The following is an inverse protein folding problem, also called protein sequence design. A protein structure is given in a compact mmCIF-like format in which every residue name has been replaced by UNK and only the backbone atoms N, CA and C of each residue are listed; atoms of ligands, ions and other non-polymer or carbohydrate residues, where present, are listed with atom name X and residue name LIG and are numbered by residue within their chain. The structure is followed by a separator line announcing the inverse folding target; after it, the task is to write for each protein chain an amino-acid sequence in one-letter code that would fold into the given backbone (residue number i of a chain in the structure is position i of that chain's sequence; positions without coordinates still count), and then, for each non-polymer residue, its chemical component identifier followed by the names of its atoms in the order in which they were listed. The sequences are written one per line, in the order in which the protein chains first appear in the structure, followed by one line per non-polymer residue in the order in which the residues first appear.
data_IF_885359640804
#
_entry.id   IF_885359640804
#
_cell.length_a   1.000
_cell.length_b   1.000
_cell.length_c   1.000
_cell.angle_alpha   90.00
_cell.angle_beta   90.00
_cell.angle_gamma   90.00
#
_symmetry.space_group_name_H-M   'P 1'
#
loop_
_entity.id
_entity.type
_entity.pdbx_description
1 polymer ?
#
# COMPACT_ATOMS: atom_id res chain seq x y z
N UNK A 1 14.07 -29.46 -7.82
CA UNK A 1 14.72 -29.23 -7.29
C UNK A 1 14.26 -29.45 -6.23
N UNK A 2 14.97 -29.83 -5.28
CA UNK A 2 14.48 -30.45 -3.89
C UNK A 2 14.00 -29.31 -3.17
N UNK A 3 12.83 -29.05 -2.59
CA UNK A 3 12.08 -28.01 -2.02
C UNK A 3 13.34 -27.50 -0.31
N UNK A 4 13.12 -26.18 -0.59
CA UNK A 4 14.34 -25.54 0.19
C UNK A 4 13.24 -25.54 1.63
N UNK A 5 14.07 -25.58 2.86
CA UNK A 5 13.65 -25.69 4.34
C UNK A 5 14.20 -24.29 4.68
N UNK A 6 13.61 -23.26 5.12
CA UNK A 6 13.61 -22.35 5.79
C UNK A 6 14.75 -21.84 6.98
N UNK A 7 16.14 -21.56 6.79
CA UNK A 7 17.22 -21.65 7.97
C UNK A 7 16.82 -20.58 9.08
N UNK A 8 16.97 -20.52 10.37
CA UNK A 8 16.68 -20.14 11.44
C UNK A 8 18.24 -19.16 11.29
N UNK A 9 17.79 -17.84 11.79
CA UNK A 9 19.03 -16.75 12.08
C UNK A 9 19.51 -17.24 13.04
N UNK A 10 19.20 -17.66 14.17
CA UNK A 10 19.38 -17.88 15.28
C UNK A 10 19.57 -16.50 16.27
N UNK A 11 18.54 -15.47 16.00
CA UNK A 11 18.79 -14.02 16.62
C UNK A 11 17.35 -14.50 17.71
N UNK A 12 17.15 -14.02 19.02
CA UNK A 12 16.26 -14.34 19.34
C UNK A 12 15.97 -12.91 19.57
N UNK A 13 14.22 -12.82 19.44
CA UNK A 13 13.20 -11.57 19.28
C UNK A 13 12.63 -11.75 20.68
N UNK A 14 13.24 -10.81 21.45
CA UNK A 14 12.09 -10.02 22.90
C UNK A 14 10.75 -9.62 22.43
N UNK A 15 10.19 -9.94 22.10
CA UNK A 15 8.56 -9.18 22.00
C UNK A 15 7.70 -7.78 22.79
N UNK A 16 8.64 -7.72 23.66
CA UNK A 16 8.20 -6.86 25.27
C UNK A 16 9.16 -5.71 24.92
N UNK A 17 10.24 -5.59 24.80
CA UNK A 17 11.30 -4.75 24.63
C UNK A 17 11.59 -4.28 22.39
N UNK A 18 11.03 -5.29 21.96
CA UNK A 18 11.19 -4.98 20.83
C UNK A 18 12.84 -5.09 20.50
N UNK A 19 13.61 -5.98 21.57
CA UNK A 19 14.82 -6.26 20.44
C UNK A 19 15.03 -7.78 19.96
N UNK A 20 16.52 -7.29 19.47
CA UNK A 20 17.03 -8.66 18.84
C UNK A 20 18.53 -8.92 19.30
N UNK A 21 18.69 -10.30 19.59
CA UNK A 21 19.41 -10.54 20.25
C UNK A 21 20.32 -11.68 19.76
N UNK A 22 21.73 -11.50 19.38
CA UNK A 22 22.55 -12.45 18.83
C UNK A 22 23.74 -13.16 19.52
N UNK A 23 23.18 -14.45 20.33
CA UNK A 23 23.87 -14.69 21.25
C UNK A 23 23.86 -13.35 22.76
N UNK A 24 25.04 -12.85 22.62
CA UNK A 24 24.86 -11.70 23.74
C UNK A 24 25.22 -10.16 23.34
N UNK A 25 24.96 -10.22 21.89
CA UNK A 25 24.86 -8.94 21.71
C UNK A 25 23.90 -8.63 20.59
N UNK A 26 23.19 -7.23 21.06
CA UNK A 26 21.88 -6.56 20.66
C UNK A 26 22.37 -6.26 19.46
N UNK A 27 21.26 -6.67 18.68
CA UNK A 27 21.44 -6.05 17.12
C UNK A 27 20.42 -4.87 17.26
N UNK A 28 20.24 -4.20 16.28
CA UNK A 28 19.44 -3.27 15.48
C UNK A 28 18.34 -3.67 15.09
N UNK A 29 17.29 -2.70 14.96
CA UNK A 29 16.06 -3.32 14.27
C UNK A 29 16.71 -2.44 12.91
N UNK A 30 15.65 -3.12 11.73
CA UNK A 30 15.50 -2.40 10.04
C UNK A 30 14.73 -1.03 10.03
N UNK A 31 13.85 -0.95 10.51
CA UNK A 31 12.75 -0.36 10.33
C UNK A 31 12.95 0.69 10.87
N UNK A 32 13.65 1.41 12.21
CA UNK A 32 13.83 2.31 12.67
C UNK A 32 15.49 3.08 11.85
N UNK A 33 15.92 2.34 11.83
CA UNK A 33 17.15 3.05 10.52
C UNK A 33 16.73 3.14 9.45
N UNK A 34 15.48 2.87 8.53
CA UNK A 34 15.36 3.31 7.46
C UNK A 34 14.12 4.77 7.36
N UNK A 35 13.54 4.36 8.65
CA UNK A 35 12.77 5.75 9.13
C UNK A 35 14.05 7.41 9.36
N UNK A 36 14.92 6.85 10.07
CA UNK A 36 15.58 7.78 10.20
C UNK A 36 16.72 8.58 9.11
N UNK A 37 16.84 7.23 7.87
CA UNK A 37 17.86 7.56 7.06
C UNK A 37 16.46 8.52 5.75
N UNK A 38 15.67 7.69 5.80
CA UNK A 38 14.50 8.18 4.65
C UNK A 38 13.58 9.40 5.21
N UNK A 39 12.99 9.06 6.53
CA UNK A 39 12.25 10.24 6.89
C UNK A 39 12.21 10.58 7.95
N UNK A 40 13.06 11.15 8.45
CA UNK A 40 13.47 11.58 10.33
C UNK A 40 11.97 12.33 10.95
N UNK A 41 11.38 13.10 10.10
CA UNK A 41 10.49 14.07 10.79
C UNK A 41 9.49 13.12 10.69
N UNK A 42 8.38 12.45 10.10
CA UNK A 42 7.48 11.42 9.57
C UNK A 42 6.77 11.91 10.42
N UNK A 43 6.91 11.36 11.71
CA UNK A 43 5.93 11.33 13.31
C UNK A 43 6.01 12.77 13.91
N UNK A 44 6.82 13.58 13.31
CA UNK A 44 7.44 14.88 14.58
C UNK A 44 5.97 15.77 15.10
N UNK A 45 4.78 15.84 13.94
CA UNK A 45 3.89 16.39 14.45
C UNK A 45 2.53 15.62 14.80
N UNK A 46 2.55 14.30 15.04
CA UNK A 46 1.68 13.77 15.35
C UNK A 46 1.92 13.90 16.75
N UNK A 47 1.05 13.60 17.79
CA UNK A 47 0.67 13.86 18.81
C UNK A 47 0.95 12.28 19.70
N UNK A 48 1.76 11.66 20.47
CA UNK A 48 2.44 10.54 20.95
C UNK A 48 0.80 9.54 21.43
N UNK A 49 0.17 10.20 21.98
CA UNK A 49 -1.22 9.74 22.08
C UNK A 49 -1.86 8.73 20.79
N UNK A 50 -1.74 9.63 20.16
CA UNK A 50 -1.91 9.04 18.49
C UNK A 50 -1.44 7.97 17.82
N UNK A 51 0.02 8.53 18.27
CA UNK A 51 0.65 7.00 17.61
C UNK A 51 1.03 5.93 18.42
N UNK A 52 0.51 6.28 19.86
CA UNK A 52 -0.01 5.27 20.55
C UNK A 52 -0.80 4.41 20.45
N UNK A 53 -2.08 4.99 20.14
CA UNK A 53 -3.10 3.80 19.94
C UNK A 53 -2.98 3.59 18.63
N UNK A 54 -2.18 3.95 17.77
CA UNK A 54 -2.54 3.29 15.86
C UNK A 54 -1.24 2.40 16.66
N UNK A 55 -0.26 2.10 17.26
CA UNK A 55 0.64 0.80 17.42
C UNK A 55 -0.31 -0.19 18.42
N UNK A 56 -1.11 0.38 19.27
CA UNK A 56 -1.51 -0.91 19.92
C UNK A 56 -2.73 -1.63 18.76
N UNK A 57 -3.72 -0.62 17.80
CA UNK A 57 -4.19 -1.16 16.74
C UNK A 57 -3.69 -2.16 16.05
N UNK A 58 -2.57 -1.89 15.00
CA UNK A 58 -1.36 -2.21 14.41
C UNK A 58 -1.17 -3.42 15.34
N UNK A 59 -0.71 -3.84 16.33
CA UNK A 59 -0.06 -4.94 17.30
C UNK A 59 -1.19 -5.86 17.51
N UNK A 60 -2.05 -5.19 17.48
CA UNK A 60 -3.51 -6.38 17.65
C UNK A 60 -4.03 -6.73 16.68
N UNK A 61 -3.96 -5.99 15.46
CA UNK A 61 -4.22 -6.90 13.99
C UNK A 61 -2.80 -7.88 13.60
N UNK A 62 -1.52 -7.57 13.78
CA UNK A 62 -0.55 -8.48 13.66
C UNK A 62 -0.95 -10.10 14.82
N UNK A 63 -0.90 -9.49 15.58
CA UNK A 63 -0.98 -10.33 16.83
C UNK A 63 -2.39 -11.90 16.27
N UNK A 64 -3.67 -11.14 15.77
CA UNK A 64 -4.85 -11.72 15.42
C UNK A 64 -4.62 -12.82 14.24
N UNK A 65 -3.94 -12.01 13.47
CA UNK A 65 -3.13 -12.85 12.20
C UNK A 65 -1.55 -13.92 12.43
N UNK A 66 -1.33 -13.53 13.37
CA UNK A 66 -0.25 -14.83 13.52
C UNK A 66 -0.71 -15.80 14.16
N UNK A 67 -1.53 -15.62 15.20
CA UNK A 67 -2.66 -16.87 15.64
C UNK A 67 -3.51 -17.72 14.97
N UNK A 68 -3.77 -17.11 14.08
CA UNK A 68 -4.64 -17.63 12.69
C UNK A 68 -3.74 -18.27 11.74
N UNK A 69 -2.44 -17.93 11.48
CA UNK A 69 -1.29 -18.88 10.58
C UNK A 69 -0.62 -19.85 11.21
N UNK A 70 -0.62 -19.07 12.31
CA UNK A 70 0.22 -20.40 13.37
C UNK A 70 -1.00 -21.72 14.26
N UNK A 71 -2.16 -21.16 14.71
CA UNK A 71 -2.72 -22.15 15.67
C UNK A 71 -4.38 -22.27 15.27
N UNK A 72 -4.71 -21.86 13.62
CA UNK A 72 -5.85 -21.78 12.90
C UNK A 72 -6.70 -21.25 14.01
N UNK A 73 -6.43 -19.89 14.92
CA UNK A 73 -7.60 -19.72 15.81
C UNK A 73 -7.70 -18.53 15.02
N UNK A 74 -9.49 -18.09 14.42
CA UNK A 74 -9.98 -17.29 13.64
C UNK A 74 -10.46 -16.35 14.85
N UNK A 75 -10.14 -15.33 14.95
CA UNK A 75 -10.71 -14.18 16.36
C UNK A 75 -12.46 -13.50 16.26
N UNK A 76 -12.82 -14.08 14.64
CA UNK A 76 -13.73 -13.35 13.94
C UNK A 76 -13.91 -11.97 13.46
N UNK A 77 -12.41 -11.17 13.58
CA UNK A 77 -12.45 -9.94 13.30
C UNK A 77 -12.38 -9.30 11.99
N UNK A 78 -13.01 -8.50 11.30
CA UNK A 78 -13.05 -8.21 10.17
C UNK A 78 -11.44 -8.57 9.95
N UNK A 79 -10.89 -7.39 10.03
CA UNK A 79 -9.24 -7.94 9.86
C UNK A 79 -8.98 -9.06 8.99
N UNK A 80 -8.83 -10.23 10.12
CA UNK A 80 -8.48 -11.76 10.02
C UNK A 80 -9.44 -12.22 8.85
N UNK A 81 -10.77 -11.70 8.87
CA UNK A 81 -11.46 -12.20 7.56
C UNK A 81 -11.01 -11.62 6.22
N UNK A 82 -10.51 -10.59 5.84
CA UNK A 82 -9.70 -9.87 4.99
C UNK A 82 -8.72 -10.54 4.51
N UNK A 83 -8.19 -10.53 5.50
CA UNK A 83 -6.40 -10.92 5.46
C UNK A 83 -6.91 -13.06 4.67
N UNK A 84 -7.56 -13.30 5.60
CA UNK A 84 -7.75 -14.57 4.79
C UNK A 84 -8.79 -14.67 3.50
N UNK A 85 -9.44 -13.63 3.11
CA UNK A 85 -10.00 -13.30 1.85
C UNK A 85 -8.90 -12.74 0.47
N UNK A 86 -7.89 -11.99 1.02
CA UNK A 86 -6.64 -11.56 0.20
C UNK A 86 -5.70 -12.73 -0.02
N UNK A 87 -5.07 -13.64 0.87
CA UNK A 87 -4.38 -14.62 0.89
C UNK A 87 -5.45 -16.28 -0.06
N UNK A 88 -6.68 -16.26 -0.40
CA UNK A 88 -7.43 -17.26 -1.25
C UNK A 88 -7.94 -16.56 -2.39
N UNK A 89 -7.56 -15.00 -2.36
CA UNK A 89 -8.10 -14.81 -3.80
C UNK A 89 -6.49 -14.56 -4.70
N UNK A 90 -5.79 -14.12 -4.22
CA UNK A 90 -3.87 -14.02 -4.45
C UNK A 90 -3.49 -15.72 -4.55
N UNK A 91 -3.88 -16.34 -4.04
CA UNK A 91 -3.35 -18.65 -4.22
C UNK A 91 -2.47 -18.15 -3.32
N UNK A 92 -1.58 -17.02 -1.78
CA UNK A 92 -0.99 -17.18 -1.00
C UNK A 92 -0.33 -18.16 -0.50
N UNK A 93 0.55 -18.79 -0.45
CA UNK A 93 0.20 -20.56 0.37
C UNK A 93 1.43 -20.28 1.34
N UNK A 94 1.06 -19.80 2.71
CA UNK A 94 1.83 -19.66 4.21
C UNK A 94 2.88 -20.54 4.16
N UNK A 95 3.90 -20.22 4.56
CA UNK A 95 5.36 -20.65 4.81
C UNK A 95 5.33 -20.37 6.22
N UNK A 96 5.92 -19.28 6.70
CA UNK A 96 5.85 -18.26 8.01
C UNK A 96 5.56 -17.36 8.09
N UNK A 97 5.14 -17.17 9.37
CA UNK A 97 4.86 -15.84 9.98
C UNK A 97 5.72 -15.80 11.41
N UNK A 98 6.50 -14.01 10.88
CA UNK A 98 6.95 -13.15 11.82
C UNK A 98 8.34 -13.54 11.96
N UNK A 99 8.96 -14.09 10.45
CA UNK A 99 10.12 -14.71 10.22
C UNK A 99 11.74 -14.16 10.55
N UNK A 100 12.55 -14.29 11.39
CA UNK A 100 13.61 -13.59 11.80
C UNK A 100 14.53 -13.68 10.71
N UNK A 101 14.75 -12.39 10.11
CA UNK A 101 16.07 -12.20 9.40
C UNK A 101 17.44 -11.69 10.13
N UNK A 102 18.18 -11.86 9.31
CA UNK A 102 19.26 -11.16 9.97
C UNK A 102 20.57 -10.76 9.00
N UNK A 103 21.50 -9.70 9.07
CA UNK A 103 22.92 -9.68 8.63
C UNK A 103 23.58 -11.25 9.40
N UNK A 104 23.51 -11.28 10.34
CA UNK A 104 24.66 -12.01 11.61
C UNK A 104 25.40 -10.91 12.00
N UNK A 105 25.26 -9.74 11.86
CA UNK A 105 26.47 -9.06 12.55
C UNK A 105 25.60 -7.78 13.40
N UNK A 106 24.65 -6.91 12.13
CA UNK A 106 24.85 -5.40 13.31
C UNK A 106 22.99 -5.38 12.90
N UNK A 107 22.57 -5.67 11.89
CA UNK A 107 20.46 -6.24 12.02
C UNK A 107 20.30 -6.77 11.78
N UNK A 108 18.56 -6.80 12.95
CA UNK A 108 17.92 -8.03 12.16
C UNK A 108 16.42 -7.19 12.23
N UNK A 109 15.03 -8.64 12.35
CA UNK A 109 14.31 -7.97 11.66
C UNK A 109 13.26 -8.89 12.05
N UNK A 110 11.66 -8.98 11.82
CA UNK A 110 10.74 -9.65 11.47
C UNK A 110 9.93 -9.35 10.24
N UNK A 111 10.02 -10.37 9.42
CA UNK A 111 9.09 -10.56 8.37
C UNK A 111 7.48 -10.88 8.63
N UNK A 112 6.56 -10.14 8.56
CA UNK A 112 5.48 -10.38 9.20
C UNK A 112 5.22 -11.79 8.43
N UNK A 113 4.53 -11.95 7.08
CA UNK A 113 4.54 -13.42 6.55
C UNK A 113 5.66 -13.43 5.02
N UNK A 114 5.68 -15.24 5.35
CA UNK A 114 6.54 -15.67 4.35
C UNK A 114 5.50 -16.74 3.41
N UNK A 115 5.40 -16.44 2.23
CA UNK A 115 4.87 -17.63 1.57
C UNK A 115 5.64 -18.17 0.40
N UNK A 116 5.01 -19.03 -0.08
CA UNK A 116 6.21 -20.50 -0.97
C UNK A 116 5.22 -20.06 -2.23
N UNK A 117 5.92 -19.56 -3.47
CA UNK A 117 5.71 -19.48 -4.80
C UNK A 117 6.25 -20.82 -5.62
N UNK A 118 7.26 -21.21 -5.15
CA UNK A 118 7.68 -22.64 -5.97
C UNK A 118 8.68 -23.47 -4.49
N UNK A 119 9.28 -24.05 -5.10
CA UNK A 119 10.36 -25.10 -4.74
C UNK A 119 11.35 -24.45 -3.33
N UNK A 120 12.08 -23.85 -4.16
CA UNK A 120 12.81 -22.01 -3.86
C UNK A 120 12.69 -21.03 -4.06
N UNK A 121 11.96 -20.38 -4.52
CA UNK A 121 10.96 -18.60 -4.42
C UNK A 121 9.76 -18.53 -3.47
N UNK A 122 9.93 -17.38 -3.35
CA UNK A 122 9.43 -16.97 -2.15
C UNK A 122 8.43 -15.41 -2.39
N UNK A 123 7.51 -15.34 -2.02
CA UNK A 123 6.65 -13.92 -1.95
C UNK A 123 6.73 -13.43 -0.53
N UNK A 124 7.61 -12.04 0.18
CA UNK A 124 7.17 -11.29 1.32
C UNK A 124 6.13 -10.84 1.59
N UNK A 125 5.45 -10.27 2.45
CA UNK A 125 4.75 -8.96 2.72
C UNK A 125 4.59 -8.54 3.99
N UNK A 126 4.44 -7.47 4.48
CA UNK A 126 4.13 -6.90 5.39
C UNK A 126 2.50 -6.22 5.31
N UNK A 127 2.35 -6.71 6.96
CA UNK A 127 0.97 -5.94 7.32
C UNK A 127 1.05 -4.58 7.55
N UNK A 128 0.01 -3.84 7.46
CA UNK A 128 -0.13 -2.22 7.37
C UNK A 128 -1.32 -1.72 7.65
N UNK A 129 -1.66 -1.52 8.90
CA UNK A 129 -2.81 -0.81 9.04
C UNK A 129 -2.77 0.57 9.65
N UNK A 130 -2.94 1.29 8.44
CA UNK A 130 -2.69 2.66 8.30
C UNK A 130 -3.87 3.40 7.89
N UNK A 131 -4.49 4.79 8.48
CA UNK A 131 -5.85 5.19 7.80
C UNK A 131 -5.73 5.75 5.96
N UNK A 132 -4.34 5.98 5.67
CA UNK A 132 -3.67 6.30 4.23
C UNK A 132 -2.58 5.46 3.88
N UNK A 133 -2.31 5.29 2.84
CA UNK A 133 -0.56 4.64 2.32
C UNK A 133 -0.35 6.25 1.87
N UNK A 134 0.44 7.12 2.43
CA UNK A 134 1.04 8.08 1.47
C UNK A 134 2.05 7.84 0.99
N UNK A 135 3.30 8.73 0.20
CA UNK A 135 4.04 8.17 -0.51
C UNK A 135 5.21 7.89 0.18
N UNK A 136 5.52 8.79 1.40
CA UNK A 136 6.50 8.40 2.28
C UNK A 136 6.49 6.90 2.77
N UNK A 137 4.91 6.41 3.34
CA UNK A 137 4.76 4.96 3.84
C UNK A 137 4.82 4.04 2.86
N UNK A 138 4.83 4.70 1.49
CA UNK A 138 4.52 3.54 0.33
C UNK A 138 6.38 3.11 0.24
N UNK A 139 7.07 4.29 0.46
CA UNK A 139 8.29 4.27 -0.08
C UNK A 139 8.95 3.47 1.57
N UNK A 140 8.94 4.31 2.87
CA UNK A 140 9.43 3.21 3.91
C UNK A 140 9.30 2.01 3.70
N UNK A 141 8.01 1.66 3.14
CA UNK A 141 7.68 0.03 2.88
C UNK A 141 8.30 -0.65 2.11
N UNK A 142 8.38 -0.09 0.84
CA UNK A 142 9.46 -0.26 -0.18
C UNK A 142 10.95 -0.85 -0.14
N UNK A 143 11.40 -0.02 0.91
CA UNK A 143 13.08 -0.21 1.15
C UNK A 143 13.15 -1.57 2.66
N UNK A 144 11.57 -1.82 2.93
CA UNK A 144 11.31 -2.37 4.22
C UNK A 144 11.79 -3.74 3.55
N UNK A 145 10.63 -4.01 2.57
CA UNK A 145 10.24 -5.08 2.27
C UNK A 145 11.50 -5.30 1.85
N UNK A 146 12.39 -4.56 0.62
CA UNK A 146 13.63 -4.72 0.27
C UNK A 146 14.70 -5.23 0.79
N UNK A 147 14.94 -5.06 1.83
CA UNK A 147 15.96 -5.17 3.01
C UNK A 147 15.72 -6.48 3.42
N UNK A 148 14.03 -6.66 3.67
CA UNK A 148 13.86 -8.31 4.22
C UNK A 148 14.27 -8.90 3.21
N UNK A 149 14.06 -8.64 1.72
CA UNK A 149 14.30 -10.14 0.70
C UNK A 149 15.60 -10.15 1.02
N UNK A 150 16.71 -9.00 0.77
CA UNK A 150 17.64 -8.68 0.91
C UNK A 150 18.79 -10.05 2.04
N UNK A 151 18.00 -10.02 3.22
CA UNK A 151 18.43 -10.59 4.55
C UNK A 151 17.52 -11.84 3.93
N UNK A 152 17.03 -12.09 4.04
CA UNK A 152 16.38 -13.72 3.74
C UNK A 152 17.22 -14.75 2.76
N UNK A 153 17.34 -13.70 1.41
CA UNK A 153 18.23 -14.50 0.61
C UNK A 153 19.56 -14.73 0.88
N UNK A 154 20.24 -13.92 1.84
CA UNK A 154 21.44 -13.98 2.62
C UNK A 154 21.48 -15.83 3.47
N UNK A 155 20.09 -15.40 4.06
CA UNK A 155 20.04 -16.54 5.38
C UNK A 155 19.56 -17.57 4.22
N UNK A 156 19.03 -17.47 3.83
CA UNK A 156 18.61 -18.61 3.04
C UNK A 156 19.27 -18.87 1.19
N UNK A 157 20.13 -19.85 1.68
CA UNK A 157 20.87 -19.66 0.38
C UNK A 157 20.16 -21.04 -0.79
N UNK A 158 20.25 -19.96 -1.97
CA UNK A 158 19.26 -20.84 -3.14
C UNK A 158 17.55 -20.33 -2.98
N UNK A 159 17.80 -20.09 -2.27
CA UNK A 159 16.14 -19.15 -1.81
C UNK A 159 16.43 -17.49 -2.62
N UNK A 160 15.01 -17.67 -3.45
CA UNK A 160 14.39 -16.35 -4.53
C UNK A 160 13.51 -15.90 -4.10
N UNK A 161 13.37 -14.68 -3.98
CA UNK A 161 12.41 -13.40 -3.31
C UNK A 161 11.70 -12.73 -4.79
N UNK A 162 10.62 -13.37 -5.32
CA UNK A 162 10.16 -13.00 -6.68
C UNK A 162 9.28 -11.66 -6.65
N UNK A 163 8.56 -11.78 -5.20
CA UNK A 163 7.31 -10.66 -5.57
C UNK A 163 7.07 -10.12 -3.86
N UNK A 164 6.93 -9.02 -3.67
CA UNK A 164 7.07 -8.13 -2.08
C UNK A 164 5.65 -7.50 -2.34
N UNK A 165 4.64 -7.77 -1.11
CA UNK A 165 3.48 -6.94 -1.03
C UNK A 165 3.45 -6.41 0.61
N UNK A 166 2.45 -5.45 0.37
CA UNK A 166 2.01 -4.76 1.27
C UNK A 166 0.47 -5.28 1.64
N UNK A 167 -0.25 -6.04 3.04
CA UNK A 167 -1.10 -6.52 3.32
C UNK A 167 -1.50 -5.09 4.26
N UNK A 168 -2.73 -4.76 3.00
CA UNK A 168 -2.76 -3.03 4.12
C UNK A 168 -4.72 -3.45 4.28
N UNK A 169 -4.82 -3.82 5.61
CA UNK A 169 -6.06 -3.80 6.59
C UNK A 169 -6.11 -2.55 7.68
N UNK A 170 -7.42 -2.39 7.70
CA UNK A 170 -7.90 -1.49 8.56
C UNK A 170 -9.85 -1.85 8.18
N UNK A 171 -10.20 -2.12 9.57
CA UNK A 171 -11.55 -1.86 9.87
C UNK A 171 -11.71 -1.25 11.53
N UNK A 172 -12.00 0.18 11.30
CA UNK A 172 -12.27 1.61 12.43
C UNK A 172 -13.50 2.00 12.16
N UNK A 173 -14.40 2.07 12.92
CA UNK A 173 -15.35 2.93 13.48
C UNK A 173 -14.84 4.35 14.01
N UNK A 174 -14.88 5.37 13.63
CA UNK A 174 -14.47 6.89 13.58
C UNK A 174 -15.53 7.61 14.68
N UNK A 175 -15.06 8.12 15.27
CA UNK A 175 -16.26 9.35 16.28
C UNK A 175 -17.39 9.55 15.19
N UNK A 176 -17.67 9.87 14.08
CA UNK A 176 -18.53 10.62 13.16
C UNK A 176 -19.43 9.51 13.25
N UNK A 177 -19.03 8.26 13.40
CA UNK A 177 -19.67 7.16 12.82
C UNK A 177 -19.81 6.59 11.25
N UNK A 178 -18.51 6.90 10.86
CA UNK A 178 -18.17 6.23 9.53
C UNK A 178 -17.24 5.29 9.95
N UNK A 179 -17.27 3.95 8.80
CA UNK A 179 -16.42 2.94 8.60
C UNK A 179 -15.49 3.10 7.86
N UNK A 180 -14.11 3.38 8.46
CA UNK A 180 -13.07 3.02 7.71
C UNK A 180 -12.62 1.42 7.22
N UNK A 181 -12.96 1.31 6.17
CA UNK A 181 -12.76 -0.52 5.59
C UNK A 181 -11.53 0.16 4.60
N UNK A 182 -10.53 -0.84 5.09
CA UNK A 182 -9.11 -0.95 3.74
C UNK A 182 -8.93 -3.18 3.91
N UNK A 183 -8.97 -3.57 2.88
CA UNK A 183 -8.46 -4.77 2.39
C UNK A 183 -7.71 -4.86 1.18
N UNK A 184 -6.45 -4.49 0.71
CA UNK A 184 -5.86 -4.03 0.12
C UNK A 184 -4.53 -5.17 -0.34
N UNK A 185 -4.08 -6.03 -1.34
CA UNK A 185 -2.90 -5.96 -1.20
C UNK A 185 -2.39 -5.17 -2.68
N UNK A 186 -1.10 -5.08 -1.94
CA UNK A 186 -0.31 -3.80 -2.84
C UNK A 186 1.19 -4.04 -3.31
N UNK A 187 1.33 -4.59 -4.42
CA UNK A 187 2.58 -4.72 -5.14
C UNK A 187 3.28 -3.84 -4.97
N UNK A 188 4.69 -4.15 -4.27
CA UNK A 188 6.25 -3.39 -4.02
C UNK A 188 7.34 -3.87 -5.05
N UNK A 189 7.38 -3.01 -6.04
CA UNK A 189 8.47 -3.12 -6.36
C UNK A 189 9.87 -2.99 -5.64
N UNK A 190 10.98 -4.19 -6.06
CA UNK A 190 12.06 -4.76 -5.06
C UNK A 190 13.10 -3.31 -5.44
N UNK A 191 13.70 -2.90 -4.34
CA UNK A 191 15.09 -2.05 -4.40
C UNK A 191 15.94 -2.96 -4.70
N UNK A 192 17.41 -2.84 -5.68
CA UNK A 192 18.54 -3.24 -5.64
C UNK A 192 18.99 -3.46 -4.52
N UNK A 193 19.26 -4.81 -3.72
CA UNK A 193 20.37 -5.25 -2.73
C UNK A 193 21.71 -4.25 -2.26
N UNK A 194 22.18 -4.00 -3.06
CA UNK A 194 23.55 -3.24 -2.95
C UNK A 194 22.65 -1.92 -2.46
N UNK A 195 21.66 -1.05 -3.34
CA UNK A 195 21.15 0.03 -2.27
C UNK A 195 20.97 0.13 -1.16
N UNK A 196 19.54 -1.08 -0.87
CA UNK A 196 19.95 -1.43 0.68
C UNK A 196 20.89 -1.56 1.22
N UNK A 197 21.89 -2.02 1.20
CA UNK A 197 22.86 -2.30 1.91
C UNK A 197 23.26 -0.94 2.19
N UNK A 198 23.70 -0.21 1.41
CA UNK A 198 24.77 1.05 1.50
C UNK A 198 23.38 2.13 2.32
N UNK A 199 22.57 1.75 2.61
CA UNK A 199 21.43 2.54 3.29
C UNK A 199 21.86 2.32 4.37
N UNK A 200 22.05 1.01 4.83
CA UNK A 200 22.30 0.14 6.29
C UNK A 200 23.38 0.69 6.70
N UNK A 201 24.71 0.47 5.84
CA UNK A 201 25.90 1.02 5.94
C UNK A 201 26.04 2.42 6.54
N UNK A 202 25.49 3.35 5.95
CA UNK A 202 25.60 4.63 5.98
C UNK A 202 24.57 5.07 7.51
N UNK A 203 23.82 4.32 8.08
CA UNK A 203 23.58 4.32 9.37
C UNK A 203 24.49 4.03 10.43
N UNK A 204 24.73 2.89 9.92
CA UNK A 204 25.84 2.20 10.68
C UNK A 204 27.42 3.46 11.35
N UNK A 205 27.79 4.07 9.57
CA UNK A 205 28.97 5.38 9.80
C UNK A 205 28.30 6.51 10.08
N UNK A 206 26.93 6.74 10.57
CA UNK A 206 26.42 8.12 11.19
C UNK A 206 25.96 8.86 10.05
N UNK A 207 26.55 8.42 8.42
CA UNK A 207 25.99 9.19 7.08
C UNK A 207 24.50 9.42 7.21
N UNK A 208 23.91 10.81 5.99
CA UNK A 208 22.81 10.29 5.66
C UNK A 208 23.40 9.68 4.06
N UNK A 209 22.18 8.71 3.85
CA UNK A 209 22.05 8.02 2.89
C UNK A 209 21.55 9.29 1.66
N UNK A 210 21.93 8.86 0.41
CA UNK A 210 21.77 9.61 -0.58
C UNK A 210 20.82 8.78 -1.59
N UNK A 211 19.63 9.11 -0.87
CA UNK A 211 19.05 8.10 -2.09
C UNK A 211 18.79 8.66 -3.66
N UNK A 212 18.74 7.20 -4.21
CA UNK A 212 18.93 7.71 -5.78
C UNK A 212 17.32 7.63 -6.18
N UNK A 213 16.01 7.57 -5.65
CA UNK A 213 14.92 7.27 -5.90
C UNK A 213 14.26 8.89 -5.89
N UNK A 214 15.34 9.44 -4.98
CA UNK A 214 14.45 10.87 -4.32
C UNK A 214 13.77 12.21 -5.92
N UNK A 215 13.08 12.05 -5.08
CA UNK A 215 12.61 13.24 -6.90
C UNK A 215 13.73 14.23 -6.43
N UNK A 216 14.07 14.74 -7.37
CA UNK A 216 15.10 16.10 -7.81
C UNK A 216 14.40 17.27 -7.33
N UNK A 217 15.10 18.42 -6.51
CA UNK A 217 14.71 19.14 -5.69
C UNK A 217 13.64 20.25 -7.25
N UNK A 218 14.51 19.95 -8.18
CA UNK A 218 13.65 20.87 -9.72
C UNK A 218 11.97 20.27 -9.16
N UNK A 219 11.91 19.45 -9.44
CA UNK A 219 10.42 18.40 -9.82
C UNK A 219 9.61 18.47 -8.26
N UNK A 220 10.54 18.84 -7.17
CA UNK A 220 9.77 18.61 -5.89
C UNK A 220 8.89 20.04 -5.80
N UNK A 221 9.51 20.80 -6.11
CA UNK A 221 8.98 22.25 -6.56
C UNK A 221 7.39 22.12 -7.11
N UNK A 222 7.73 21.17 -8.34
CA UNK A 222 6.61 21.08 -9.59
C UNK A 222 6.14 20.52 -9.45
N UNK A 223 5.91 19.67 -7.74
CA UNK A 223 4.54 18.74 -6.91
C UNK A 223 4.34 19.40 -6.14
N UNK A 224 5.10 20.06 -5.61
CA UNK A 224 4.20 21.16 -5.00
C UNK A 224 3.07 21.72 -5.45
N UNK A 225 3.58 22.89 -6.95
CA UNK A 225 3.00 23.53 -7.49
C UNK A 225 1.42 22.61 -8.03
N UNK A 226 1.88 21.66 -8.58
CA UNK A 226 0.62 20.77 -9.30
C UNK A 226 -0.34 20.16 -8.39
N UNK A 227 0.25 19.92 -7.06
CA UNK A 227 -0.72 20.37 -5.66
C UNK A 227 -1.77 20.66 -5.34
N UNK A 228 -1.20 22.28 -5.42
CA UNK A 228 -1.80 23.48 -5.01
C UNK A 228 -2.69 23.24 -6.16
N UNK A 229 -2.90 23.46 -7.61
CA UNK A 229 -3.42 23.62 -8.43
C UNK A 229 -4.71 22.54 -8.66
N UNK A 230 -4.09 21.36 -8.09
CA UNK A 230 -5.39 20.25 -8.04
C UNK A 230 -6.40 20.69 -6.89
N UNK A 231 -6.19 20.93 -5.97
CA UNK A 231 -6.79 21.26 -4.56
C UNK A 231 -7.94 22.56 -4.90
N UNK A 232 -7.44 23.64 -6.40
CA UNK A 232 -8.32 25.09 -6.44
C UNK A 232 -9.02 24.11 -7.22
N UNK A 233 -8.43 23.21 -8.37
CA UNK A 233 -9.34 22.97 -9.21
C UNK A 233 -10.77 22.08 -8.83
N UNK A 234 -10.49 21.28 -7.63
CA UNK A 234 -11.63 20.70 -6.71
C UNK A 234 -12.35 21.56 -6.18
N UNK A 235 -11.59 22.35 -5.47
CA UNK A 235 -12.78 23.11 -4.93
C UNK A 235 -13.50 24.51 -5.60
N UNK A 236 -13.18 24.73 -6.82
CA UNK A 236 -13.32 25.42 -7.81
C UNK A 236 -14.74 24.50 -8.65
N UNK A 237 -14.79 23.22 -8.42
CA UNK A 237 -15.46 21.80 -9.20
C UNK A 237 -16.48 21.70 -8.26
N UNK A 238 -16.26 22.02 -6.89
CA UNK A 238 -17.53 21.86 -5.90
C UNK A 238 -18.10 22.86 -6.06
N UNK A 239 -17.60 23.84 -6.06
CA UNK A 239 -18.75 25.29 -5.55
C UNK A 239 -19.34 25.18 -6.87
N UNK A 240 -18.74 25.38 -7.96
CA UNK A 240 -19.61 25.13 -9.48
C UNK A 240 -20.54 24.19 -9.70
N UNK A 241 -20.58 22.74 -9.09
CA UNK A 241 -21.77 21.91 -8.82
C UNK A 241 -22.90 22.36 -7.89
N UNK A 242 -22.13 23.02 -6.63
CA UNK A 242 -23.28 23.70 -5.77
C UNK A 242 -24.17 25.08 -6.45
N UNK A 243 -23.79 25.93 -7.36
CA UNK A 243 -24.18 26.59 -8.12
C UNK A 243 -25.20 25.97 -9.20
N UNK A 244 -24.76 25.20 -9.81
CA UNK A 244 -25.31 24.04 -11.01
C UNK A 244 -26.60 23.72 -10.19
N UNK A 245 -26.76 22.94 -9.01
CA UNK A 245 -27.19 22.61 -8.86
C UNK A 245 -28.34 23.26 -7.97
N UNK A 246 -28.34 24.12 -7.66
CA UNK A 246 -29.33 25.26 -7.11
C UNK A 246 -29.88 25.90 -8.55
N UNK A 247 -29.08 26.73 -9.32
CA UNK A 247 -30.02 27.02 -10.83
C UNK A 247 -30.71 26.34 -10.96
N UNK A 248 -30.64 24.89 -11.02
CA UNK A 248 -31.20 23.45 -11.88
C UNK A 248 -32.59 23.62 -11.34
N UNK A 249 -32.76 23.88 -9.93
CA UNK A 249 -33.76 23.94 -8.74
C UNK A 249 -34.41 24.87 -8.90
N UNK A 250 -34.09 26.09 -9.24
CA UNK A 250 -34.72 26.96 -9.42
C UNK A 250 -35.46 27.21 -11.27
N UNK A 251 -34.80 26.51 -12.08
CA UNK A 251 -34.81 26.51 -13.86
C UNK A 251 -36.21 25.65 -13.03
N UNK A 252 -36.27 24.15 -12.59
CA UNK A 252 -37.39 22.98 -12.25
C UNK A 252 -38.64 23.88 -11.45
N UNK A 253 -38.55 25.03 -10.63
CA UNK A 253 -39.64 25.33 -9.63
C UNK A 253 -40.40 26.60 -10.74
N UNK A 254 -39.62 27.12 -11.47
CA UNK A 254 -40.24 28.14 -12.44
C UNK A 254 -40.58 27.56 -14.13
N UNK A 255 -40.25 26.33 -14.55
CA UNK A 255 -40.64 25.45 -15.11
C UNK A 255 -39.74 26.34 -16.66
N UNK A 256 -38.64 26.92 -16.53
CA UNK A 256 -38.01 27.61 -17.56
C UNK A 256 -36.99 26.66 -18.00
N UNK A 257 -36.86 26.08 -19.48
CA UNK A 257 -35.62 25.41 -19.88
C UNK A 257 -34.54 26.53 -20.14
N UNK A 258 -34.26 27.76 -20.65
CA UNK A 258 -33.34 28.53 -20.87
C UNK A 258 -32.97 29.46 -20.66
N UNK A 259 -32.03 30.12 -19.83
CA UNK A 259 -31.87 31.42 -19.44
C UNK A 259 -30.79 31.61 -20.15
N UNK A 260 -30.68 33.42 -20.42
CA UNK A 260 -29.84 33.78 -21.04
C UNK A 260 -28.84 35.31 -20.27
N UNK A 261 -27.90 35.34 -19.31
CA UNK A 261 -27.96 36.47 -18.77
C UNK A 261 -26.35 36.84 -18.67
N UNK A 262 -25.36 38.13 -19.32
CA UNK A 262 -24.07 38.44 -19.80
C UNK A 262 -23.62 36.93 -20.19
N UNK A 263 -24.15 37.34 -21.55
CA UNK A 263 -23.24 36.30 -22.46
C UNK A 263 -23.32 34.44 -21.84
N UNK A 264 -23.90 34.19 -21.13
CA UNK A 264 -23.97 32.93 -20.31
C UNK A 264 -25.37 32.22 -20.85
N UNK A 265 -25.29 30.87 -21.15
CA UNK A 265 -27.15 30.33 -21.38
C UNK A 265 -26.75 29.31 -21.07
N UNK A 266 -27.61 29.28 -19.92
CA UNK A 266 -28.01 27.87 -19.13
C UNK A 266 -29.48 27.63 -19.77
N UNK A 267 -28.97 26.10 -19.98
CA UNK A 267 -30.07 25.00 -20.67
C UNK A 267 -30.42 24.02 -19.39
N UNK A 268 -31.62 23.45 -19.51
CA UNK A 268 -31.85 22.44 -18.68
C UNK A 268 -31.88 21.35 -19.45
N UNK A 269 -31.32 20.20 -19.21
CA UNK A 269 -31.41 19.17 -20.02
C UNK A 269 -32.65 18.52 -18.86
N UNK A 270 -33.87 17.84 -19.89
CA UNK A 270 -34.41 16.78 -19.07
C UNK A 270 -33.68 15.34 -18.78
N UNK A 271 -34.58 14.66 -18.03
CA UNK A 271 -33.96 13.45 -17.90
C UNK A 271 -33.95 12.55 -19.14
N UNK A 272 -33.04 11.76 -19.53
CA UNK A 272 -33.04 10.76 -20.44
C UNK A 272 -32.36 9.59 -20.58
N UNK A 273 -33.29 8.48 -21.04
CA UNK A 273 -32.22 6.49 -21.00
C UNK A 273 -31.71 6.57 -22.17
N UNK A 274 -29.90 6.96 -21.91
CA UNK A 274 -29.54 6.16 -22.53
C UNK A 274 -28.98 4.78 -22.64
N UNK A 275 -29.25 4.22 -23.69
CA UNK A 275 -28.44 2.67 -23.83
C UNK A 275 -27.20 2.68 -24.33
N UNK A 276 -25.88 1.99 -23.50
CA UNK A 276 -24.80 1.78 -24.30
C UNK A 276 -24.66 0.09 -24.45
N UNK A 277 -23.69 -0.12 -25.23
CA UNK A 277 -23.43 -1.40 -25.13
C UNK A 277 -22.68 -2.23 -24.35
N UNK A 278 -23.31 -3.36 -23.55
CA UNK A 278 -22.36 -3.86 -22.27
C UNK A 278 -21.81 -4.86 -22.74
N UNK A 279 -20.51 -4.92 -22.94
CA UNK A 279 -19.44 -5.69 -23.64
C UNK A 279 -19.15 -6.97 -22.38
N UNK A 280 -19.42 -6.74 -21.26
CA UNK A 280 -19.10 -7.77 -20.48
C UNK A 280 -20.59 -8.64 -20.24
N UNK A 281 -21.64 -7.91 -20.22
CA UNK A 281 -22.92 -8.99 -20.13
C UNK A 281 -22.92 -9.51 -21.85
N UNK A 282 -22.62 -8.82 -22.50
CA UNK A 282 -22.94 -9.39 -24.00
C UNK A 282 -21.18 -10.61 -23.90
N UNK A 283 -20.11 -10.85 -23.79
CA UNK A 283 -18.97 -11.56 -23.41
C UNK A 283 -19.83 -13.27 -22.83
N UNK A 284 -20.30 -12.80 -21.51
CA UNK A 284 -21.07 -13.51 -20.51
C UNK A 284 -22.13 -14.82 -21.11
N UNK A 285 -22.98 -13.63 -21.92
CA UNK A 285 -24.00 -14.16 -22.74
C UNK A 285 -23.75 -14.98 -24.01
N UNK A 286 -22.60 -15.27 -24.73
CA UNK A 286 -21.68 -15.64 -26.08
C UNK A 286 -20.92 -16.10 -26.09
N UNK A 287 -20.79 -17.29 -24.95
CA UNK A 287 -19.36 -17.90 -24.60
C UNK A 287 -18.76 -18.24 -26.09
N UNK A 288 -19.69 -19.07 -26.97
CA UNK A 288 -19.01 -18.99 -28.13
C UNK A 288 -18.22 -18.55 -29.17
N UNK A 289 -18.37 -16.95 -28.83
CA UNK A 289 -17.37 -16.12 -29.35
C UNK A 289 -16.20 -15.71 -29.04
N UNK A 290 -15.15 -16.52 -29.37
CA UNK A 290 -13.73 -16.38 -28.89
C UNK A 290 -13.09 -15.35 -29.59
N UNK A 291 -13.28 -14.75 -30.56
CA UNK A 291 -12.63 -13.90 -31.38
C UNK A 291 -13.07 -12.21 -31.70
N UNK A 292 -13.32 -11.73 -30.18
CA UNK A 292 -13.92 -10.61 -29.85
C UNK A 292 -12.56 -9.60 -30.46
N UNK A 293 -11.28 -9.60 -30.73
CA UNK A 293 -10.10 -8.88 -30.86
C UNK A 293 -10.35 -8.55 -32.50
N UNK A 294 -11.03 -9.59 -32.76
CA UNK A 294 -11.37 -8.83 -34.78
C UNK A 294 -12.31 -7.79 -34.84
N UNK A 295 -12.82 -7.80 -33.54
CA UNK A 295 -13.98 -7.00 -33.56
C UNK A 295 -14.40 -5.37 -32.81
N UNK A 296 -12.67 -5.23 -32.39
CA UNK A 296 -12.27 -3.91 -31.66
C UNK A 296 -11.05 -3.63 -32.19
N UNK A 297 -11.37 -2.10 -32.23
CA UNK A 297 -11.15 -1.03 -32.55
C UNK A 297 -10.01 -1.05 -32.27
N UNK A 298 -8.99 -0.98 -32.77
CA UNK A 298 -7.28 -0.33 -31.82
C UNK A 298 -6.96 1.06 -31.55
N UNK A 299 -6.65 1.69 -30.65
CA UNK A 299 -6.64 3.52 -30.41
C UNK A 299 -5.49 3.45 -29.99
N UNK A 300 -4.98 3.89 -30.32
CA UNK A 300 -3.18 4.85 -29.73
C UNK A 300 -3.28 5.80 -28.67
N UNK A 301 -3.13 5.32 -27.59
CA UNK A 301 -3.18 6.17 -26.18
C UNK A 301 -1.59 6.56 -25.74
N UNK A 302 -1.39 7.97 -26.26
CA UNK A 302 -0.62 8.87 -25.72
C UNK A 302 0.01 8.24 -24.50
N UNK A 303 1.40 8.26 -23.80
CA UNK A 303 1.30 7.97 -22.33
C UNK A 303 1.30 9.65 -21.92
N UNK A 304 0.50 9.31 -20.30
CA UNK A 304 0.26 10.50 -19.91
C UNK A 304 0.61 10.83 -18.16
N UNK A 305 0.70 11.77 -17.47
CA UNK A 305 1.34 11.41 -16.28
C UNK A 305 -0.04 11.43 -15.37
N UNK A 306 -0.23 10.34 -14.47
CA UNK A 306 -1.08 10.48 -13.63
C UNK A 306 -0.86 10.89 -11.87
N UNK A 307 -1.44 12.09 -11.59
CA UNK A 307 -1.22 12.91 -10.48
C UNK A 307 -2.27 12.12 -9.43
N UNK A 308 -1.96 11.58 -8.45
CA UNK A 308 -2.90 11.38 -7.00
C UNK A 308 -2.60 11.94 -5.85
N UNK A 309 -3.64 12.33 -5.30
CA UNK A 309 -3.47 13.33 -4.20
C UNK A 309 -3.86 12.55 -2.79
#
# INVERSE_FOLDING_TARGET
MARIELTQSGVIFNEELHEYWLGDKQLSGITEALRKQLHPDMYSSIPKRILEQAAEYGTSVHKSIELFQKEWINNGSVEVQDFIQICKDNSLIHEASEYTVSDGKNWASNIDQVYRTSDDTFSLADIKTYSKMTAEKLELARYQLSCYAYFFEMQNKRAKVDRLYIIHLRNKTMKSGKVEHISDLIPIERIPADICKELLDCELRGEQFKNPFAVPEEIAFQISRVKELIEMKNEAEEELAAIKANILTSMEFLDVKTWVLNNVRLTRKLPSTRFSFDLKKFKEAHTEITDYDNFMKPSNVAGSLMVAI
#
